data_IF_527045019469
#
_entry.id   IF_527045019469
#
_cell.length_a   1.000
_cell.length_b   1.000
_cell.length_c   1.000
_cell.angle_alpha   90.00
_cell.angle_beta   90.00
_cell.angle_gamma   90.00
#
_symmetry.space_group_name_H-M   'P 1'
#
loop_
_entity.id
_entity.type
_entity.pdbx_description
1 polymer ?
#
# COMPACT_ATOMS: atom_id res chain seq x y z
N UNK A 1 -9.30 -6.57 -1.25
CA UNK A 1 -8.36 -5.35 -1.12
C UNK A 1 -7.24 -5.35 0.09
N UNK A 2 -7.33 -5.53 1.20
CA UNK A 2 -6.26 -5.85 2.01
C UNK A 2 -5.37 -6.85 1.44
N UNK A 3 -5.71 -7.95 1.71
CA UNK A 3 -5.10 -8.96 1.21
C UNK A 3 -4.50 -8.95 -0.45
N UNK A 4 -5.02 -8.09 -1.12
CA UNK A 4 -4.25 -8.39 -2.37
C UNK A 4 -3.21 -7.01 -2.20
N UNK A 5 -3.58 -5.61 -1.66
CA UNK A 5 -2.48 -4.89 -1.25
C UNK A 5 -1.02 -5.10 -0.19
N UNK A 6 -1.62 -6.60 0.98
CA UNK A 6 -0.02 -7.20 1.26
C UNK A 6 0.79 -8.00 -0.14
N UNK A 7 -0.48 -8.55 -1.02
CA UNK A 7 0.36 -9.53 -1.63
C UNK A 7 1.39 -8.34 -2.75
N UNK A 8 0.47 -7.40 -3.50
CA UNK A 8 1.18 -6.53 -4.15
C UNK A 8 2.20 -6.04 -3.95
N UNK A 9 2.43 -5.66 -1.91
CA UNK A 9 3.10 -5.11 -1.68
C UNK A 9 4.73 -6.07 -0.97
N UNK A 10 4.16 -7.15 -0.71
CA UNK A 10 5.37 -8.93 -0.79
C UNK A 10 6.35 -8.52 -2.25
N UNK A 11 5.74 -8.13 -3.51
CA UNK A 11 6.35 -8.01 -4.69
C UNK A 11 7.72 -7.43 -4.61
N UNK A 12 7.39 -6.40 -3.43
CA UNK A 12 8.45 -5.28 -3.70
C UNK A 12 9.92 -5.48 -2.39
N UNK A 13 9.27 -6.49 -1.90
CA UNK A 13 10.12 -6.80 -0.48
C UNK A 13 9.34 -7.27 0.61
N UNK A 14 10.24 -7.55 1.93
CA UNK A 14 9.21 -8.49 3.14
C UNK A 14 8.80 -7.20 3.83
N UNK A 15 7.61 -7.54 4.35
CA UNK A 15 6.66 -7.10 4.88
C UNK A 15 6.57 -7.07 6.64
N UNK A 16 6.43 -6.95 6.96
CA UNK A 16 6.09 -6.62 8.58
C UNK A 16 4.86 -6.49 8.83
N UNK A 17 4.23 -5.16 8.20
CA UNK A 17 2.55 -5.12 8.44
C UNK A 17 1.75 -4.61 7.37
N UNK A 18 0.59 -4.38 7.18
CA UNK A 18 -0.55 -3.84 6.24
C UNK A 18 -1.74 -3.61 6.57
N UNK A 19 -2.57 -2.50 7.02
CA UNK A 19 -3.18 -1.96 7.56
C UNK A 19 -4.05 -0.98 6.81
N UNK A 20 -5.29 -1.45 6.39
CA UNK A 20 -6.20 -0.43 5.38
C UNK A 20 -7.31 0.15 6.63
N UNK A 21 -6.86 1.33 6.70
CA UNK A 21 -8.17 2.46 7.30
C UNK A 21 -9.68 2.94 6.58
N UNK A 22 -10.34 2.31 6.94
CA UNK A 22 -11.60 2.47 5.82
C UNK A 22 -12.48 3.94 6.67
N UNK A 23 -13.06 4.84 5.58
CA UNK A 23 -13.61 5.90 6.09
C UNK A 23 -14.84 5.62 6.65
N UNK A 24 -15.23 5.35 7.82
CA UNK A 24 -16.52 4.84 8.25
C UNK A 24 -17.87 5.64 8.25
N UNK A 25 -17.55 7.22 8.29
CA UNK A 25 -18.80 8.27 7.32
C UNK A 25 -19.44 8.04 6.18
N UNK A 26 -18.22 7.71 5.43
CA UNK A 26 -18.40 7.72 3.47
C UNK A 26 -18.59 6.40 2.78
N UNK A 27 -18.21 5.14 4.12
CA UNK A 27 -18.14 3.67 3.37
C UNK A 27 -16.92 3.41 2.23
N UNK A 28 -15.82 4.95 2.37
CA UNK A 28 -14.90 4.34 1.19
C UNK A 28 -13.66 4.31 1.87
N UNK A 29 -12.77 2.81 1.46
CA UNK A 29 -11.35 2.92 1.93
C UNK A 29 -10.09 4.03 1.18
N UNK A 30 -9.90 4.37 2.48
CA UNK A 30 -9.03 6.10 1.63
C UNK A 30 -7.73 5.95 2.30
N UNK A 31 -7.01 4.92 2.88
CA UNK A 31 -5.52 4.87 2.90
C UNK A 31 -5.27 3.35 3.28
N UNK A 32 -3.97 2.94 2.98
CA UNK A 32 -3.20 1.76 3.76
C UNK A 32 -2.41 2.31 3.63
N UNK A 33 -1.35 1.43 4.67
CA UNK A 33 -0.13 1.63 5.29
C UNK A 33 0.50 0.03 5.08
N UNK A 34 1.68 0.19 4.70
CA UNK A 34 2.55 -0.74 4.73
C UNK A 34 3.84 -0.29 5.13
N UNK A 35 4.07 -1.73 5.99
CA UNK A 35 5.56 -1.16 6.33
C UNK A 35 6.61 -2.16 6.13
N UNK A 36 7.44 -2.09 5.45
CA UNK A 36 8.38 -3.07 5.10
C UNK A 36 9.32 -3.40 6.17
N UNK A 37 10.04 -4.29 6.13
CA UNK A 37 11.30 -4.92 7.27
C UNK A 37 12.20 -4.01 6.39
N UNK A 38 12.88 -3.81 5.28
CA UNK A 38 14.02 -2.84 4.93
C UNK A 38 13.12 -1.37 4.05
N UNK A 39 13.98 -0.89 4.05
CA UNK A 39 14.01 0.40 3.14
C UNK A 39 14.30 0.44 2.33
N UNK A 40 15.04 -0.09 1.82
CA UNK A 40 15.02 -0.62 -0.11
C UNK A 40 13.58 -1.43 -0.67
N UNK A 41 13.54 -2.26 0.00
CA UNK A 41 11.76 -2.67 -0.33
C UNK A 41 10.94 -1.54 -0.24
N UNK A 42 10.53 -0.66 0.79
CA UNK A 42 9.96 0.49 0.78
C UNK A 42 9.89 1.71 -0.36
N UNK A 43 11.58 2.06 -0.40
CA UNK A 43 11.51 2.77 -1.79
C UNK A 43 11.32 1.99 -3.07
N UNK A 44 11.67 0.77 -3.77
CA UNK A 44 11.09 0.27 -4.25
C UNK A 44 9.85 0.34 -4.73
N UNK A 45 8.53 0.14 -3.49
CA UNK A 45 7.71 0.06 -3.59
C UNK A 45 7.06 1.34 -3.95
N UNK A 46 7.29 2.63 -3.05
CA UNK A 46 6.87 3.84 -3.77
C UNK A 46 7.25 4.39 -4.95
N UNK A 47 8.36 3.83 -5.57
CA UNK A 47 9.03 4.20 -7.04
C UNK A 47 7.74 3.31 -8.55
N UNK A 48 6.93 1.73 -7.60
CA UNK A 48 6.61 1.08 -8.72
C UNK A 48 4.90 1.33 -8.52
N UNK A 49 4.65 1.17 -7.53
CA UNK A 49 3.10 1.38 -7.13
C UNK A 49 2.36 2.44 -7.44
N UNK A 50 2.88 3.72 -7.78
CA UNK A 50 2.15 4.59 -7.88
C UNK A 50 1.88 4.72 -9.33
N UNK A 51 0.73 4.71 -9.57
CA UNK A 51 -0.23 4.71 -10.86
C UNK A 51 -0.46 3.33 -11.34
N UNK A 52 -0.57 2.30 -10.44
CA UNK A 52 -0.90 0.94 -10.67
C UNK A 52 -2.48 1.29 -10.11
N UNK A 53 -3.08 0.95 -11.22
CA UNK A 53 -4.67 0.84 -11.18
C UNK A 53 -5.25 -0.28 -10.25
N UNK A 54 -6.02 -0.38 -9.12
CA UNK A 54 -6.80 -1.63 -8.40
C UNK A 54 -7.84 -1.27 -7.90
N UNK A 55 -8.76 -2.17 -8.43
CA UNK A 55 -9.70 -1.95 -8.82
C UNK A 55 -10.89 -0.53 -9.23
N UNK A 56 -10.20 -0.33 -10.73
CA UNK A 56 -10.74 1.01 -10.99
C UNK A 56 -10.29 2.08 -9.98
N UNK A 57 -9.06 2.54 -8.85
CA UNK A 57 -8.61 2.76 -8.10
C UNK A 57 -7.07 3.15 -8.57
N UNK A 58 -6.50 4.25 -8.60
CA UNK A 58 -5.11 4.62 -8.63
C UNK A 58 -4.34 4.84 -7.96
N UNK A 59 -3.80 4.13 -7.77
CA UNK A 59 -2.49 4.05 -6.22
C UNK A 59 -1.99 5.36 -6.05
N UNK A 60 -2.04 6.17 -4.90
CA UNK A 60 -0.51 6.92 -4.89
C UNK A 60 -0.09 6.57 -3.48
N UNK A 61 1.32 6.30 -3.60
CA UNK A 61 2.23 5.69 -2.77
C UNK A 61 3.06 7.21 -2.15
N UNK A 62 2.96 7.35 -0.70
CA UNK A 62 3.86 8.17 -0.10
C UNK A 62 5.10 7.05 0.51
N UNK A 63 5.88 7.99 1.02
CA UNK A 63 7.05 7.53 2.48
C UNK A 63 6.03 8.28 3.57
N UNK A 64 5.62 7.60 4.86
CA UNK A 64 5.93 8.22 6.14
C UNK A 64 6.63 8.08 6.92
N UNK A 65 6.70 9.14 7.79
CA UNK A 65 7.77 9.14 8.89
C UNK A 65 7.45 8.31 9.96
#
# INVERSE_FOLDING_TARGET
>A
MEKEIADICANYGPVNDVRIVHDYKTNRPRVGFCEFQDRKGAENAICNMIGVELNGHVLFVKATR
#
